data_IF_558122140605
#
_entry.id   IF_558122140605
#
_cell.length_a   1.000
_cell.length_b   1.000
_cell.length_c   1.000
_cell.angle_alpha   90.00
_cell.angle_beta   90.00
_cell.angle_gamma   90.00
#
_symmetry.space_group_name_H-M   'P 1'
#
loop_
_entity.id
_entity.type
_entity.pdbx_description
1 polymer ?
#
# COMPACT_ATOMS: atom_id res chain seq x y z
N UNK A 1 -15.40 -53.21 16.98
CA UNK A 1 -15.59 -51.10 15.95
C UNK A 1 -16.31 -50.41 17.37
N UNK A 2 -16.92 -50.73 18.17
CA UNK A 2 -18.04 -49.99 18.99
C UNK A 2 -17.10 -48.76 20.23
N UNK A 3 -15.71 -49.11 20.30
CA UNK A 3 -14.70 -48.37 21.26
C UNK A 3 -13.81 -47.58 20.50
N UNK A 4 -14.07 -47.73 19.12
CA UNK A 4 -13.04 -46.24 18.27
C UNK A 4 -14.05 -45.17 17.83
N UNK A 5 -15.24 -45.86 18.22
CA UNK A 5 -16.47 -44.11 17.98
C UNK A 5 -16.24 -43.53 19.01
N UNK A 6 -16.51 -44.18 20.48
CA UNK A 6 -15.96 -43.32 21.71
C UNK A 6 -14.61 -42.55 21.56
N UNK A 7 -13.74 -43.00 21.08
CA UNK A 7 -12.34 -41.95 20.76
C UNK A 7 -12.56 -40.82 19.96
N UNK A 8 -13.18 -40.92 18.80
CA UNK A 8 -13.26 -39.46 17.58
C UNK A 8 -14.29 -39.17 18.15
N UNK A 9 -14.98 -38.96 18.77
CA UNK A 9 -16.31 -37.97 19.32
C UNK A 9 -15.29 -37.24 20.95
N UNK A 10 -14.75 -37.86 21.58
CA UNK A 10 -14.01 -36.75 22.46
C UNK A 10 -12.68 -36.29 22.12
N UNK A 11 -12.06 -36.17 20.59
CA UNK A 11 -11.69 -35.64 19.54
C UNK A 11 -12.26 -34.54 19.32
N UNK A 12 -13.30 -34.57 18.84
CA UNK A 12 -14.06 -33.57 18.62
C UNK A 12 -14.43 -32.92 19.50
N UNK A 13 -14.85 -33.37 20.62
CA UNK A 13 -14.82 -32.46 21.88
C UNK A 13 -13.73 -31.12 22.03
N UNK A 14 -12.94 -31.50 22.54
CA UNK A 14 -11.12 -31.18 22.40
C UNK A 14 -10.71 -30.29 21.53
N UNK A 15 -11.39 -29.67 20.62
CA UNK A 15 -11.12 -29.35 19.47
C UNK A 15 -11.61 -27.53 19.79
N UNK A 16 -12.57 -27.52 20.85
CA UNK A 16 -13.38 -26.09 21.24
C UNK A 16 -12.51 -25.90 22.10
N UNK A 17 -11.61 -25.31 22.25
CA UNK A 17 -11.12 -24.58 23.25
C UNK A 17 -10.33 -23.49 22.24
N UNK A 18 -11.54 -23.03 21.25
CA UNK A 18 -10.57 -21.62 20.95
C UNK A 18 -10.97 -20.51 21.24
N UNK A 19 -10.87 -20.12 22.93
CA UNK A 19 -10.85 -18.93 23.40
C UNK A 19 -10.66 -17.58 22.59
N UNK A 20 -12.70 -17.60 22.49
CA UNK A 20 -13.14 -16.29 21.68
C UNK A 20 -13.28 -15.47 22.85
N UNK A 21 -12.30 -14.85 23.40
CA UNK A 21 -12.20 -13.46 23.88
C UNK A 21 -11.61 -12.82 22.92
N UNK A 22 -12.00 -12.89 21.65
CA UNK A 22 -11.37 -11.14 20.79
C UNK A 22 -11.69 -10.32 21.13
N UNK A 23 -10.79 -9.70 21.50
CA UNK A 23 -10.86 -8.45 22.35
C UNK A 23 -11.60 -7.33 21.19
N UNK A 24 -13.01 -6.99 21.46
CA UNK A 24 -14.05 -6.51 20.49
C UNK A 24 -13.72 -5.38 19.81
N UNK A 25 -12.38 -4.61 20.18
CA UNK A 25 -11.49 -3.35 19.93
C UNK A 25 -10.65 -3.76 18.80
N UNK A 26 -10.11 -5.00 18.72
CA UNK A 26 -9.56 -6.00 17.61
C UNK A 26 -10.79 -5.80 16.43
N UNK A 27 -11.94 -6.48 16.25
CA UNK A 27 -13.10 -7.08 15.33
C UNK A 27 -12.92 -5.44 14.72
N UNK A 28 -13.71 -4.90 15.74
CA UNK A 28 -13.76 -3.35 14.94
C UNK A 28 -12.61 -2.81 14.12
N UNK A 29 -11.75 -2.67 14.18
CA UNK A 29 -10.73 -2.32 13.30
C UNK A 29 -10.40 -2.93 11.97
N UNK A 30 -10.84 -4.25 11.97
CA UNK A 30 -10.75 -5.45 10.60
C UNK A 30 -11.91 -5.03 9.53
N UNK A 31 -11.86 -3.63 8.97
CA UNK A 31 -12.65 -3.39 7.92
C UNK A 31 -12.26 -3.89 6.12
N UNK A 32 -12.64 -4.77 5.70
CA UNK A 32 -12.75 -5.04 4.55
C UNK A 32 -11.59 -3.66 3.31
N UNK A 33 -12.54 -3.09 3.73
CA UNK A 33 -12.44 -1.48 2.74
C UNK A 33 -11.44 -0.65 3.07
N UNK A 34 -10.24 -0.61 3.42
CA UNK A 34 -9.19 -0.06 4.50
C UNK A 34 -7.69 -0.54 3.30
N UNK A 35 -6.79 0.42 3.65
CA UNK A 35 -5.34 -0.04 2.88
C UNK A 35 -4.65 -0.25 4.34
N UNK A 36 -3.95 -1.04 3.88
CA UNK A 36 -2.94 -1.74 4.79
C UNK A 36 -2.10 -0.88 5.57
N UNK A 37 -1.82 0.32 5.48
CA UNK A 37 -1.63 1.22 6.15
C UNK A 37 -2.32 1.40 7.21
N UNK A 38 -3.70 2.05 6.78
CA UNK A 38 -4.44 2.22 7.95
C UNK A 38 -4.72 1.38 9.07
N UNK A 39 -5.03 -0.51 8.93
CA UNK A 39 -5.32 -1.27 9.41
C UNK A 39 -3.70 -1.45 10.00
N UNK A 40 -2.64 -1.44 9.99
CA UNK A 40 -1.40 -1.21 11.07
C UNK A 40 -1.71 -0.28 11.56
N UNK A 41 -1.82 0.73 11.06
CA UNK A 41 -1.91 2.30 12.31
C UNK A 41 -2.69 1.68 13.51
N UNK A 42 -3.81 1.45 12.90
CA UNK A 42 -5.26 1.37 13.81
C UNK A 42 -4.84 0.30 15.06
N UNK A 43 -4.55 -0.70 14.68
CA UNK A 43 -3.81 -1.95 15.32
C UNK A 43 -2.89 -1.13 16.29
N UNK A 44 -1.33 -1.08 15.91
CA UNK A 44 -1.17 0.02 16.67
C UNK A 44 -1.42 0.88 17.92
N UNK A 45 -2.43 1.45 17.65
CA UNK A 45 -3.29 2.29 18.21
C UNK A 45 -3.64 1.97 19.21
N UNK A 46 -4.69 0.24 19.38
CA UNK A 46 -5.33 -0.51 20.01
C UNK A 46 -4.28 -1.43 20.67
N UNK A 47 -3.23 -1.62 19.88
CA UNK A 47 -2.07 -1.84 21.46
C UNK A 47 -1.74 -0.97 22.12
N UNK A 48 -1.40 0.18 21.86
CA UNK A 48 -0.31 1.11 22.94
C UNK A 48 -2.30 1.32 24.05
N UNK A 49 -2.86 1.61 23.50
CA UNK A 49 -4.21 2.39 24.29
C UNK A 49 -5.25 1.65 24.89
N UNK A 50 -4.37 0.13 25.16
CA UNK A 50 -5.61 -0.65 25.79
C UNK A 50 -5.65 -0.36 27.07
N UNK A 51 -6.87 -0.71 27.25
CA UNK A 51 -7.90 -0.24 28.49
C UNK A 51 -7.73 -1.71 28.92
N UNK A 52 -7.68 -1.56 30.33
CA UNK A 52 -8.06 -2.66 31.46
C UNK A 52 -9.63 -2.85 31.50
N UNK A 53 -9.95 -4.25 31.93
CA UNK A 53 -10.98 -4.50 32.08
C UNK A 53 -12.12 -3.98 32.91
N UNK A 54 -11.19 -3.12 34.06
CA UNK A 54 -11.79 -1.72 34.96
C UNK A 54 -12.37 -0.25 34.33
N UNK A 55 -11.47 -0.26 33.25
CA UNK A 55 -11.94 0.97 32.56
C UNK A 55 -10.91 1.82 32.86
N UNK A 56 -10.25 1.28 33.30
CA UNK A 56 -8.37 2.28 33.89
C UNK A 56 -7.55 2.18 32.96
N UNK A 57 -7.34 3.35 32.12
CA UNK A 57 -5.86 3.03 31.16
C UNK A 57 -4.75 2.77 31.80
N UNK A 58 -4.02 1.48 31.49
CA UNK A 58 -3.13 0.89 31.72
C UNK A 58 -1.62 2.20 31.06
N UNK A 59 -0.47 2.40 32.33
CA UNK A 59 0.41 3.15 32.04
C UNK A 59 0.97 2.56 30.38
N UNK A 60 1.20 3.09 29.53
CA UNK A 60 1.54 3.38 28.03
C UNK A 60 3.31 3.49 28.46
N UNK A 61 4.25 2.59 27.90
CA UNK A 61 5.57 2.35 28.28
C UNK A 61 6.23 3.14 27.39
N UNK A 62 6.77 3.95 27.61
CA UNK A 62 7.66 5.15 26.94
C UNK A 62 7.87 5.09 25.23
N UNK A 63 8.52 3.80 25.53
CA UNK A 63 8.90 2.75 24.67
C UNK A 63 7.93 2.51 23.52
N UNK A 64 6.56 2.13 23.72
CA UNK A 64 5.29 1.89 22.55
C UNK A 64 4.87 3.50 22.48
N UNK A 65 4.73 4.26 22.70
CA UNK A 65 4.91 5.61 22.60
C UNK A 65 5.51 5.53 21.34
N UNK A 66 7.36 5.81 21.79
CA UNK A 66 8.23 5.94 20.66
C UNK A 66 8.13 4.99 19.53
N UNK A 67 7.69 3.72 19.42
CA UNK A 67 7.11 2.88 18.37
C UNK A 67 5.79 3.76 17.69
N UNK A 68 4.93 3.95 18.12
CA UNK A 68 3.87 4.40 17.83
C UNK A 68 4.27 5.73 16.72
N UNK A 69 5.02 6.17 17.38
CA UNK A 69 5.50 7.87 16.62
C UNK A 69 6.07 7.11 15.67
N UNK A 70 6.87 6.33 15.48
CA UNK A 70 7.72 5.90 14.26
C UNK A 70 6.77 5.59 13.01
N UNK A 71 6.06 4.72 13.86
CA UNK A 71 4.34 4.10 13.04
C UNK A 71 4.05 4.63 12.36
N UNK A 72 3.75 5.79 13.12
CA UNK A 72 2.95 7.16 12.50
C UNK A 72 3.25 8.24 11.54
N UNK A 73 4.47 8.56 11.33
CA UNK A 73 5.37 8.79 10.30
C UNK A 73 5.35 7.71 9.29
N UNK A 74 5.69 6.59 9.02
CA UNK A 74 5.76 5.66 8.11
C UNK A 74 3.95 5.85 7.57
N UNK A 75 3.08 6.30 8.18
CA UNK A 75 1.42 6.28 8.21
C UNK A 75 1.47 7.35 6.78
N UNK A 76 2.06 8.74 7.31
CA UNK A 76 2.06 9.82 6.74
C UNK A 76 2.58 9.32 5.59
N UNK A 77 3.86 9.01 5.14
CA UNK A 77 4.36 8.74 4.04
C UNK A 77 3.58 7.66 3.42
N UNK A 78 3.38 6.57 3.38
CA UNK A 78 2.60 5.54 2.80
C UNK A 78 0.80 6.44 2.57
N UNK A 79 0.16 7.27 3.39
CA UNK A 79 -0.57 8.25 2.74
C UNK A 79 -0.38 8.83 1.82
N UNK A 80 0.67 9.57 1.57
CA UNK A 80 1.20 10.25 0.37
C UNK A 80 1.25 9.33 -1.08
N UNK A 81 1.82 8.61 -0.43
CA UNK A 81 2.18 7.72 -1.82
C UNK A 81 1.10 7.09 -2.05
N UNK A 82 -0.02 6.88 -1.43
CA UNK A 82 -1.18 6.06 -1.46
C UNK A 82 -1.92 7.08 -2.66
N UNK A 83 -1.65 9.04 -2.71
CA UNK A 83 -2.60 9.37 -3.09
C UNK A 83 -1.91 9.34 -4.22
N UNK A 84 -0.54 10.02 -4.45
CA UNK A 84 0.08 10.18 -5.51
C UNK A 84 0.06 9.01 -6.85
N UNK A 85 0.10 7.83 -5.81
CA UNK A 85 -0.30 6.64 -6.81
C UNK A 85 -1.75 6.66 -7.70
N UNK A 86 -2.64 6.79 -6.61
CA UNK A 86 -4.08 7.31 -7.27
C UNK A 86 -4.15 8.05 -8.18
N UNK A 87 -3.69 9.39 -8.22
CA UNK A 87 -3.39 10.52 -9.15
C UNK A 87 -2.81 10.26 -10.62
N UNK A 88 -1.55 9.35 -10.98
CA UNK A 88 -1.14 8.87 -11.30
C UNK A 88 -1.55 7.64 -12.02
N UNK A 89 -1.88 6.68 -11.61
CA UNK A 89 -3.01 5.97 -12.08
C UNK A 89 -4.00 5.99 -12.77
N UNK A 90 -4.96 7.36 -12.31
CA UNK A 90 -5.93 7.87 -13.26
C UNK A 90 -5.51 8.17 -14.74
N UNK A 91 -4.42 9.95 -14.24
CA UNK A 91 -3.51 10.15 -15.67
C UNK A 91 -3.17 9.23 -16.36
N UNK A 92 -2.70 7.82 -16.29
CA UNK A 92 -2.10 6.81 -17.04
C UNK A 92 -3.02 6.31 -17.65
N UNK A 93 -4.35 5.55 -17.31
CA UNK A 93 -5.87 5.56 -17.56
C UNK A 93 -5.88 6.55 -18.87
N UNK A 94 -6.11 7.13 -18.53
CA UNK A 94 -6.69 8.27 -19.45
C UNK A 94 -6.11 8.40 -20.76
N UNK A 95 -5.07 8.83 -20.38
CA UNK A 95 -3.77 9.08 -21.56
C UNK A 95 -3.15 7.61 -22.64
N UNK A 96 -3.44 6.56 -21.66
CA UNK A 96 -3.96 5.39 -22.56
C UNK A 96 -5.17 5.10 -23.79
N UNK A 97 -6.34 5.70 -22.71
CA UNK A 97 -7.37 5.70 -23.40
C UNK A 97 -7.07 6.81 -24.79
N UNK A 98 -6.60 7.43 -24.25
CA UNK A 98 -6.58 9.18 -25.53
C UNK A 98 -5.56 8.36 -26.71
N UNK A 99 -4.51 7.60 -26.18
CA UNK A 99 -3.80 6.88 -27.34
C UNK A 99 -4.26 5.99 -28.35
N UNK A 100 -5.06 4.99 -27.55
CA UNK A 100 -5.67 3.69 -28.62
C UNK A 100 -6.76 4.56 -28.98
N UNK A 101 -7.46 5.65 -28.31
CA UNK A 101 -8.44 6.38 -29.35
C UNK A 101 -8.12 7.44 -30.70
N UNK A 102 -7.05 8.09 -29.99
CA UNK A 102 -6.47 8.89 -31.34
C UNK A 102 -6.66 8.63 -32.67
N UNK A 103 -6.29 7.06 -33.25
CA UNK A 103 -6.42 6.80 -34.74
C UNK A 103 -7.80 6.74 -35.06
N UNK A 104 -8.97 6.45 -34.58
CA UNK A 104 -10.01 6.08 -34.47
C UNK A 104 -10.48 7.35 -34.58
N UNK A 105 -10.58 8.33 -33.76
CA UNK A 105 -11.24 10.09 -33.61
C UNK A 105 -10.75 10.62 -35.12
N UNK A 106 -9.29 10.58 -35.49
CA UNK A 106 -9.28 10.62 -36.84
C UNK A 106 -10.06 10.42 -38.10
N UNK A 107 -10.12 9.14 -38.05
CA UNK A 107 -11.32 8.65 -39.01
C UNK A 107 -12.76 9.10 -38.63
N UNK A 108 -13.31 8.83 -37.55
CA UNK A 108 -14.69 9.68 -37.35
C UNK A 108 -14.94 11.21 -37.60
N UNK A 109 -14.17 11.96 -37.24
CA UNK A 109 -14.00 12.97 -36.98
C UNK A 109 -13.54 14.04 -38.23
N UNK A 110 -13.42 12.94 -39.74
CA UNK A 110 -12.13 13.36 -40.73
C UNK A 110 -13.49 14.71 -41.60
N UNK A 111 -14.82 14.27 -41.54
CA UNK A 111 -15.84 15.66 -42.03
C UNK A 111 -15.80 16.43 -41.11
N UNK A 112 -15.58 16.57 -39.88
CA UNK A 112 -15.87 17.70 -38.56
C UNK A 112 -14.63 18.58 -38.38
N UNK A 113 -13.29 18.34 -38.16
CA UNK A 113 -12.07 18.00 -38.22
C UNK A 113 -11.78 19.34 -39.63
N UNK A 114 -12.01 18.63 -40.62
CA UNK A 114 -11.51 19.34 -42.02
C UNK A 114 -10.17 19.25 -42.34
N UNK A 115 -9.49 20.21 -42.97
CA UNK A 115 -7.86 20.05 -43.44
C UNK A 115 -7.23 20.25 -42.13
N UNK A 116 -7.52 20.18 -40.62
CA UNK A 116 -6.35 20.66 -39.74
C UNK A 116 -5.50 19.35 -39.97
N UNK A 117 -4.13 19.55 -40.36
CA UNK A 117 -3.22 18.27 -40.08
C UNK A 117 -2.69 18.01 -38.79
N UNK A 118 -2.69 18.66 -37.85
CA UNK A 118 -1.73 18.21 -36.81
C UNK A 118 -3.14 17.15 -36.01
N UNK A 119 -3.81 16.72 -36.63
CA UNK A 119 -4.46 15.43 -36.21
C UNK A 119 -3.60 14.39 -36.71
N UNK A 120 -2.97 14.35 -37.57
CA UNK A 120 -2.24 13.27 -38.77
C UNK A 120 -0.71 13.33 -38.08
N UNK A 121 -0.49 14.35 -37.99
CA UNK A 121 0.99 14.71 -37.27
C UNK A 121 1.56 13.93 -36.27
N UNK A 122 2.55 12.91 -36.88
CA UNK A 122 2.97 11.73 -36.32
C UNK A 122 3.92 12.45 -34.98
N UNK A 123 4.02 13.57 -34.62
CA UNK A 123 4.84 14.69 -33.40
C UNK A 123 3.47 14.42 -32.25
N UNK A 124 2.62 14.56 -33.06
CA UNK A 124 1.41 14.88 -32.00
C UNK A 124 1.20 13.35 -30.90
N UNK A 125 1.18 12.30 -31.93
CA UNK A 125 0.71 11.21 -31.53
C UNK A 125 2.35 10.77 -30.95
N UNK A 126 3.19 10.71 -30.95
CA UNK A 126 4.32 10.66 -30.41
C UNK A 126 4.20 11.31 -29.21
N UNK A 127 3.95 12.63 -28.85
CA UNK A 127 4.25 13.22 -27.91
C UNK A 127 2.75 12.51 -26.57
N UNK A 128 1.56 12.54 -27.10
CA UNK A 128 0.74 11.75 -26.51
C UNK A 128 1.77 10.72 -25.75
N UNK A 129 1.98 9.85 -26.86
CA UNK A 129 2.34 7.92 -26.38
C UNK A 129 3.09 8.92 -25.28
N UNK A 130 4.14 9.86 -25.11
CA UNK A 130 5.27 9.83 -24.80
C UNK A 130 4.62 10.25 -22.90
N UNK A 131 3.99 11.10 -23.24
CA UNK A 131 3.68 11.55 -21.90
C UNK A 131 2.39 10.33 -21.22
N UNK A 132 1.79 9.35 -21.94
CA UNK A 132 1.14 8.50 -21.68
C UNK A 132 2.10 7.53 -20.73
N UNK A 133 3.29 7.12 -21.12
CA UNK A 133 4.49 6.63 -20.90
C UNK A 133 5.03 6.94 -19.42
N UNK A 134 5.00 8.04 -19.74
CA UNK A 134 5.95 8.85 -18.75
C UNK A 134 4.77 8.49 -17.28
N UNK A 135 3.66 9.37 -17.59
CA UNK A 135 2.61 9.17 -16.46
C UNK A 135 2.59 7.43 -15.79
N UNK A 136 2.54 6.28 -16.49
CA UNK A 136 2.83 5.09 -16.28
C UNK A 136 3.97 4.92 -15.03
N UNK A 137 4.99 5.58 -15.41
CA UNK A 137 6.29 5.59 -15.02
C UNK A 137 6.08 5.94 -13.72
N UNK A 138 5.42 7.46 -13.41
CA UNK A 138 5.68 7.53 -12.40
C UNK A 138 4.02 6.92 -11.48
N UNK A 139 3.15 6.25 -11.96
CA UNK A 139 2.00 5.64 -11.16
C UNK A 139 3.06 4.24 -10.76
N UNK A 140 3.62 3.74 -11.31
CA UNK A 140 4.63 2.11 -11.28
C UNK A 140 5.59 2.74 -9.98
N UNK A 141 6.34 3.94 -10.10
CA UNK A 141 7.59 4.47 -9.04
C UNK A 141 6.50 4.69 -7.66
N UNK A 142 5.57 5.40 -7.95
CA UNK A 142 4.80 5.10 -6.45
C UNK A 142 4.32 4.62 -5.67
N UNK A 143 3.88 3.05 -6.66
CA UNK A 143 2.93 1.70 -6.06
C UNK A 143 4.06 1.58 -5.50
N UNK A 144 5.31 1.08 -6.25
CA UNK A 144 6.34 0.37 -5.01
C UNK A 144 6.89 1.53 -4.25
N UNK A 145 6.98 2.60 -4.03
CA UNK A 145 7.35 3.47 -3.14
C UNK A 145 6.14 2.98 -1.73
N UNK A 146 4.90 3.49 -2.50
CA UNK A 146 3.85 2.84 -1.01
C UNK A 146 3.83 1.82 -0.70
N UNK A 147 4.32 0.49 -1.59
CA UNK A 147 3.79 -0.82 -0.99
C UNK A 147 5.51 -0.97 -0.17
N UNK A 148 6.50 -0.47 0.19
CA UNK A 148 7.86 -0.34 0.72
C UNK A 148 7.23 -0.29 1.88
N UNK A 149 7.15 1.46 1.64
CA UNK A 149 6.47 1.50 3.33
C UNK A 149 5.70 0.68 4.02
N UNK A 150 4.54 0.07 3.56
CA UNK A 150 3.37 -0.90 3.98
C UNK A 150 3.97 -1.92 4.58
N UNK A 151 5.21 -2.19 3.59
CA UNK A 151 6.02 -3.56 4.41
C UNK A 151 7.07 -2.88 5.42
N UNK A 152 7.75 -1.52 5.39
CA UNK A 152 8.39 -1.35 6.72
C UNK A 152 7.10 -1.10 7.58
N UNK A 153 5.85 -0.62 7.54
CA UNK A 153 5.22 -0.86 8.72
C UNK A 153 4.80 -1.99 9.33
N UNK A 154 4.51 -2.86 8.63
CA UNK A 154 4.38 -4.44 8.95
C UNK A 154 5.67 -4.97 10.08
N UNK A 155 6.81 -4.46 9.11
CA UNK A 155 8.17 -5.02 9.98
C UNK A 155 8.26 -4.16 11.53
N UNK A 156 8.09 -3.11 11.43
CA UNK A 156 8.01 -2.19 12.76
C UNK A 156 6.75 -2.66 13.18
N UNK A 157 5.50 -2.59 13.18
CA UNK A 157 4.71 -3.10 14.23
C UNK A 157 4.94 -4.64 14.91
N UNK A 158 5.27 -5.45 14.04
CA UNK A 158 5.79 -7.32 14.45
C UNK A 158 6.97 -7.34 14.66
N UNK A 159 7.89 -6.34 14.86
CA UNK A 159 8.75 -6.39 15.46
C UNK A 159 9.64 -6.11 16.97
N UNK A 160 9.82 -7.28 17.65
CA UNK A 160 10.41 -7.40 19.06
C UNK A 160 11.66 -6.79 18.90
N UNK A 161 12.36 -5.99 18.18
CA UNK A 161 13.57 -5.48 18.42
C UNK A 161 13.71 -3.95 19.12
N UNK A 162 14.64 -3.29 19.95
CA UNK A 162 14.16 -2.53 20.77
C UNK A 162 14.16 -1.32 19.99
N UNK A 163 13.07 -0.06 20.00
CA UNK A 163 12.62 1.18 19.50
C UNK A 163 14.07 1.96 18.72
N UNK A 164 15.39 1.72 19.52
CA UNK A 164 16.32 2.72 19.14
C UNK A 164 16.95 1.77 17.43
N UNK A 165 16.95 0.55 17.48
CA UNK A 165 17.24 -0.29 16.35
C UNK A 165 16.23 -0.10 15.33
N UNK A 166 15.07 0.13 15.89
CA UNK A 166 13.72 -0.06 14.68
C UNK A 166 14.29 1.72 13.99
N UNK A 167 14.25 2.52 14.71
CA UNK A 167 14.27 3.60 14.54
C UNK A 167 15.60 3.79 13.50
N UNK A 168 16.84 3.35 13.74
CA UNK A 168 18.20 3.98 12.81
C UNK A 168 17.77 3.21 11.18
N UNK A 169 17.30 1.68 11.54
CA UNK A 169 16.87 1.02 10.30
C UNK A 169 15.61 1.65 9.75
N UNK A 170 14.51 2.26 10.12
CA UNK A 170 13.67 3.08 9.51
C UNK A 170 14.39 4.08 8.83
N UNK A 171 15.00 4.63 9.86
CA UNK A 171 15.53 5.56 8.97
C UNK A 171 16.45 5.85 7.74
N UNK A 172 16.86 4.93 7.93
CA UNK A 172 17.85 4.22 6.60
C UNK A 172 17.08 3.65 5.38
N UNK A 173 16.08 3.10 6.20
CA UNK A 173 15.26 2.96 4.99
C UNK A 173 14.18 3.27 3.92
N UNK A 174 14.00 4.62 4.97
CA UNK A 174 13.29 5.74 4.01
C UNK A 174 14.13 6.85 3.54
N UNK A 175 15.31 6.81 3.92
CA UNK A 175 16.18 7.30 3.75
C UNK A 175 16.43 6.89 2.07
N UNK A 176 16.22 5.93 1.78
CA UNK A 176 16.81 5.19 0.69
C UNK A 176 14.90 5.54 -0.52
N UNK A 177 14.39 5.33 0.07
CA UNK A 177 12.80 5.74 -0.52
C UNK A 177 12.96 7.04 -1.08
N UNK A 178 13.62 8.10 -0.65
CA UNK A 178 13.54 9.81 -0.71
C UNK A 178 14.70 10.06 -1.44
N UNK A 179 15.67 8.93 -1.61
CA UNK A 179 16.66 9.75 -2.88
C UNK A 179 16.17 9.20 -3.80
N UNK A 180 15.10 10.45 -4.43
CA UNK A 180 13.77 10.99 -5.97
C UNK A 180 13.88 9.86 -6.56
N UNK A 181 14.18 10.28 -7.86
CA UNK A 181 13.89 9.84 -9.29
C UNK A 181 14.84 9.36 -9.95
N UNK A 182 15.87 8.14 -9.76
CA UNK A 182 16.81 8.36 -10.18
C UNK A 182 16.64 7.42 -11.53
N UNK A 183 17.03 7.42 -13.08
CA UNK A 183 16.78 6.88 -14.24
C UNK A 183 17.57 5.94 -14.19
N UNK A 184 18.59 5.96 -13.86
CA UNK A 184 19.48 4.63 -13.88
C UNK A 184 18.49 3.43 -13.59
N UNK A 185 17.81 3.34 -11.93
CA UNK A 185 17.08 2.12 -12.10
C UNK A 185 16.14 1.90 -12.78
N UNK A 186 15.98 2.37 -14.06
CA UNK A 186 14.56 1.84 -14.77
C UNK A 186 15.02 1.44 -16.11
N UNK A 187 16.52 1.71 -16.67
CA UNK A 187 17.35 1.20 -17.39
C UNK A 187 18.12 -0.09 -17.01
N UNK A 188 18.39 -0.64 -15.70
CA UNK A 188 18.96 -1.17 -15.37
C UNK A 188 17.86 -2.61 -15.00
N UNK A 189 16.80 -2.32 -14.79
CA UNK A 189 15.70 -3.43 -14.59
C UNK A 189 15.75 -4.61 -16.04
N UNK A 190 15.89 -4.34 -17.32
CA UNK A 190 16.03 -5.11 -18.30
C UNK A 190 17.14 -5.95 -18.25
N UNK A 191 18.30 -6.18 -17.43
CA UNK A 191 19.36 -7.19 -17.61
C UNK A 191 19.67 -8.07 -16.91
N UNK A 192 18.51 -8.16 -15.98
CA UNK A 192 18.26 -9.57 -15.25
C UNK A 192 16.89 -10.22 -15.59
N UNK A 193 17.30 -11.23 -16.98
CA UNK A 193 16.66 -12.50 -17.54
C UNK A 193 17.44 -12.99 -18.52
#
# INVERSE_FOLDING_TARGET
MRQFLFIMVTLIALSGCASESCDKDVINILNPNQTSAKLLMDYAKTTVCKTDASGAAQPTTAEAERKLVLIYDLYVKARSYAILNKLFFWLSLISAVAVFLWPALGVLLKDRLGDREWYKSAIVQTTVTAIAALMFAFYSQYKDKQTYTENLMRFTVFSDRPVDELSQKVIEEIGKIDIGFSFSGVIDKKQDK
#
